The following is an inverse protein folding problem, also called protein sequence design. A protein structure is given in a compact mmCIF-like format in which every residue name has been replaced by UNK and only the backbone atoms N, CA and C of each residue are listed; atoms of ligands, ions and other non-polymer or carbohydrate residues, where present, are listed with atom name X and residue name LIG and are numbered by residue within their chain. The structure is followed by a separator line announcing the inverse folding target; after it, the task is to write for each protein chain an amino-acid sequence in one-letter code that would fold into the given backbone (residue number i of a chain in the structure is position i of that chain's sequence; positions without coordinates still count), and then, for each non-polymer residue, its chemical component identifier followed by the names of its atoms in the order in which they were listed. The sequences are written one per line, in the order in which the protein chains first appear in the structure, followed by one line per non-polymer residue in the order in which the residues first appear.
data_IF_222734088084
#
_entry.id   IF_222734088084
#
_cell.length_a   1.000
_cell.length_b   1.000
_cell.length_c   1.000
_cell.angle_alpha   90.00
_cell.angle_beta   90.00
_cell.angle_gamma   90.00
#
_symmetry.space_group_name_H-M   'P 1'
#
loop_
_entity.id
_entity.type
_entity.pdbx_description
1 polymer ?
#
# COMPACT_ATOMS: atom_id res chain seq x y z
N UNK A 1 7.49 9.52 4.05
CA UNK A 1 8.72 10.16 4.80
C UNK A 1 7.74 11.39 5.28
N UNK A 2 6.98 11.09 6.51
CA UNK A 2 6.15 11.94 6.97
C UNK A 2 6.30 12.50 8.17
N UNK A 3 5.60 13.49 8.68
CA UNK A 3 5.32 14.18 9.68
C UNK A 3 6.34 13.86 11.23
N UNK A 4 6.57 12.65 10.82
CA UNK A 4 7.28 11.65 12.31
C UNK A 4 8.94 12.54 12.43
N UNK A 5 9.34 12.89 11.13
CA UNK A 5 10.57 13.86 11.04
C UNK A 5 10.48 15.35 11.92
N UNK A 6 9.14 15.95 11.66
CA UNK A 6 9.33 17.42 11.91
C UNK A 6 8.71 17.13 13.89
N UNK A 7 8.27 15.80 13.97
CA UNK A 7 8.06 16.36 15.32
C UNK A 7 9.07 15.73 16.54
N UNK A 8 10.40 16.02 15.68
CA UNK A 8 11.87 16.23 17.29
C UNK A 8 12.09 14.44 17.41
N UNK A 9 11.26 13.32 16.74
CA UNK A 9 12.06 12.05 16.86
C UNK A 9 12.99 11.99 15.27
N UNK A 10 14.09 11.83 16.09
CA UNK A 10 15.10 11.58 15.29
C UNK A 10 15.25 9.94 14.20
N UNK A 11 14.95 10.33 12.88
CA UNK A 11 15.02 9.03 11.89
C UNK A 11 16.20 7.83 12.41
N UNK A 12 16.17 6.66 12.97
CA UNK A 12 17.07 6.12 13.01
C UNK A 12 17.93 5.76 12.04
N UNK A 13 17.71 5.83 10.58
CA UNK A 13 18.36 6.04 9.78
C UNK A 13 19.57 6.66 9.53
N UNK A 14 19.18 7.69 10.22
CA UNK A 14 20.65 9.13 10.10
C UNK A 14 21.16 7.89 11.10
N UNK A 15 21.21 8.18 11.69
CA UNK A 15 22.62 6.84 12.74
C UNK A 15 22.62 5.96 12.05
N UNK A 16 22.13 4.97 11.40
CA UNK A 16 22.77 4.06 10.27
C UNK A 16 23.55 4.53 9.28
N UNK A 17 22.80 6.09 8.69
CA UNK A 17 24.20 5.99 7.48
C UNK A 17 25.54 6.98 8.35
N UNK A 18 25.07 7.34 9.50
CA UNK A 18 26.75 7.65 10.32
C UNK A 18 27.58 7.00 10.83
N UNK A 19 26.98 5.54 10.84
CA UNK A 19 27.53 4.53 11.73
C UNK A 19 28.20 3.69 10.71
N UNK A 20 29.76 2.78 11.28
CA UNK A 20 30.12 1.78 10.59
C UNK A 20 29.80 0.58 10.44
N UNK A 21 28.65 0.37 10.70
CA UNK A 21 27.77 -0.71 10.68
C UNK A 21 28.11 -1.38 8.69
N UNK A 22 28.69 -2.09 8.99
CA UNK A 22 28.37 -2.92 7.55
C UNK A 22 27.42 -3.96 7.54
N UNK A 23 26.42 -3.83 7.14
CA UNK A 23 25.61 -4.94 7.07
C UNK A 23 26.37 -6.67 6.26
N UNK A 24 26.05 -7.93 7.29
CA UNK A 24 26.06 -8.96 6.38
C UNK A 24 25.79 -9.19 4.91
N UNK A 25 26.69 -9.64 4.31
CA UNK A 25 27.13 -9.94 2.79
C UNK A 25 25.97 -10.55 2.43
N UNK A 26 25.25 -11.74 3.17
CA UNK A 26 24.15 -12.40 3.20
C UNK A 26 22.51 -11.58 3.42
N UNK A 27 22.49 -10.03 4.02
CA UNK A 27 21.20 -9.35 3.78
C UNK A 27 21.63 -8.04 2.16
N UNK A 28 22.84 -8.16 2.04
CA UNK A 28 23.10 -7.58 0.97
C UNK A 28 22.11 -8.03 -0.35
N UNK A 29 22.98 -9.45 -0.17
CA UNK A 29 22.23 -10.15 -1.32
C UNK A 29 20.76 -10.61 -1.10
N UNK A 30 20.38 -10.48 -0.07
CA UNK A 30 19.10 -10.77 0.07
C UNK A 30 18.01 -9.43 -0.06
N UNK A 31 18.71 -8.82 -0.02
CA UNK A 31 17.80 -6.89 -0.47
C UNK A 31 18.40 -7.05 -2.08
N UNK A 32 18.94 -7.96 -2.66
CA UNK A 32 19.06 -7.26 -4.04
C UNK A 32 17.96 -7.40 -4.91
N UNK A 33 17.60 -7.01 -5.79
CA UNK A 33 16.30 -6.67 -6.58
C UNK A 33 16.90 -8.34 -8.07
N UNK A 34 17.48 -8.06 -8.07
CA UNK A 34 18.09 -9.18 -9.11
C UNK A 34 17.62 -10.57 -8.83
N UNK A 35 17.31 -10.97 -8.16
CA UNK A 35 16.36 -12.40 -7.53
C UNK A 35 16.42 -12.84 -9.08
N UNK A 36 16.75 -13.97 -9.66
CA UNK A 36 16.20 -14.78 -11.00
C UNK A 36 15.26 -15.49 -10.62
N UNK A 37 14.98 -15.72 -9.40
CA UNK A 37 13.89 -17.00 -9.40
C UNK A 37 12.53 -15.89 -8.17
N UNK A 38 11.32 -15.84 -8.65
CA UNK A 38 10.50 -15.78 -7.86
C UNK A 38 10.44 -16.21 -6.42
N UNK A 39 10.22 -15.75 -5.69
CA UNK A 39 9.56 -16.11 -4.32
C UNK A 39 8.78 -15.77 -3.48
N UNK A 40 8.05 -16.40 -1.98
CA UNK A 40 7.05 -16.51 -1.72
C UNK A 40 7.45 -15.92 -0.14
N UNK A 41 7.17 -15.32 0.76
CA UNK A 41 6.85 -15.23 2.30
C UNK A 41 5.36 -15.60 2.52
N UNK A 42 5.73 -16.26 3.57
CA UNK A 42 4.36 -16.14 4.29
C UNK A 42 4.46 -16.25 5.96
N UNK A 43 4.00 -15.11 6.60
CA UNK A 43 4.39 -15.71 8.05
C UNK A 43 3.33 -14.71 9.15
N UNK A 44 3.06 -14.82 10.15
CA UNK A 44 2.54 -14.33 11.16
C UNK A 44 3.46 -12.93 11.52
N UNK A 45 2.99 -11.61 11.81
CA UNK A 45 4.23 -10.55 11.97
C UNK A 45 3.87 -10.13 13.16
N UNK A 46 4.09 -9.16 14.18
CA UNK A 46 3.98 -8.49 14.99
C UNK A 46 3.40 -9.34 16.23
N UNK A 47 2.95 -9.07 17.69
CA UNK A 47 2.89 -9.09 18.28
C UNK A 47 1.42 -9.67 18.60
N UNK A 48 0.40 -9.32 17.62
CA UNK A 48 -1.14 -9.87 17.12
C UNK A 48 -1.03 -10.97 16.00
N UNK A 49 0.15 -11.37 15.54
CA UNK A 49 0.57 -12.52 15.15
C UNK A 49 -0.04 -11.99 13.31
N UNK A 50 -0.13 -11.15 12.94
CA UNK A 50 -0.65 -10.73 11.48
C UNK A 50 -0.07 -11.38 10.63
N UNK A 51 -1.31 -12.24 9.51
CA UNK A 51 -0.89 -12.80 8.39
C UNK A 51 -0.46 -11.92 7.55
N UNK A 52 0.69 -12.45 7.07
CA UNK A 52 1.53 -11.52 5.83
C UNK A 52 1.79 -12.07 4.83
N UNK A 53 1.68 -11.79 3.52
CA UNK A 53 2.18 -12.52 3.00
C UNK A 53 2.97 -11.50 1.50
N UNK A 54 3.92 -11.90 0.71
CA UNK A 54 4.80 -11.35 0.08
C UNK A 54 5.15 -12.23 -1.26
N UNK A 55 4.72 -11.50 -2.37
CA UNK A 55 4.97 -12.56 -3.86
C UNK A 55 6.58 -11.22 -4.71
N UNK A 56 7.52 -11.43 -4.49
CA UNK A 56 8.23 -10.63 -5.35
C UNK A 56 9.17 -11.60 -6.49
N UNK A 57 9.42 -11.06 -7.75
CA UNK A 57 10.53 -11.12 -8.68
C UNK A 57 11.15 -10.26 -8.94
N UNK A 58 11.80 -10.19 -10.05
CA UNK A 58 12.85 -8.90 -10.22
C UNK A 58 12.18 -7.85 -10.98
N UNK A 59 11.33 -7.98 -11.42
CA UNK A 59 10.31 -6.93 -12.25
C UNK A 59 9.22 -6.36 -11.24
N UNK A 60 9.11 -7.10 -10.40
CA UNK A 60 7.59 -6.23 -9.63
C UNK A 60 8.07 -7.04 -8.12
N UNK A 61 7.27 -6.46 -6.95
CA UNK A 61 6.83 -7.04 -5.34
C UNK A 61 5.25 -6.60 -5.25
N UNK A 62 4.67 -7.61 -4.52
CA UNK A 62 3.38 -7.35 -3.71
C UNK A 62 3.64 -7.92 -2.74
N UNK A 63 3.03 -7.14 -1.61
CA UNK A 63 2.75 -7.63 -0.68
C UNK A 63 1.68 -7.24 0.33
N UNK A 64 0.87 -8.11 1.22
CA UNK A 64 -0.49 -7.75 1.64
C UNK A 64 -0.05 -8.37 3.26
N UNK A 65 -1.09 -7.42 4.48
CA UNK A 65 -1.40 -8.12 5.29
C UNK A 65 -2.98 -8.55 5.94
N UNK A 66 -3.31 -9.15 6.49
CA UNK A 66 -4.85 -9.18 7.16
C UNK A 66 -4.64 -8.40 8.64
N UNK A 67 -5.50 -7.58 8.72
CA UNK A 67 -6.22 -6.97 9.87
C UNK A 67 -6.68 -7.60 11.00
N UNK A 68 -6.36 -7.56 12.07
CA UNK A 68 -7.40 -8.31 13.09
C UNK A 68 -8.62 -7.17 13.21
N UNK A 69 -8.83 -6.44 12.62
CA UNK A 69 -9.76 -5.16 12.67
C UNK A 69 -10.79 -5.48 11.23
N UNK A 70 -10.63 -6.35 10.50
CA UNK A 70 -11.49 -6.85 8.84
C UNK A 70 -12.90 -6.35 9.26
N UNK A 71 -13.36 -5.53 8.65
CA UNK A 71 -14.33 -4.82 8.40
C UNK A 71 -14.87 -3.38 10.02
N UNK A 72 -14.09 -3.62 10.63
CA UNK A 72 -13.51 -2.05 11.20
C UNK A 72 -13.16 -0.76 10.86
N UNK A 73 -12.82 0.38 11.64
CA UNK A 73 -11.80 1.08 11.50
C UNK A 73 -10.50 0.68 11.44
N UNK A 74 -9.97 1.08 10.70
CA UNK A 74 -8.71 1.45 10.48
C UNK A 74 -7.95 2.32 11.15
N UNK A 75 -6.42 2.03 11.06
CA UNK A 75 -5.35 2.98 11.19
C UNK A 75 -4.54 3.28 10.53
N UNK A 76 -3.27 3.49 10.42
CA UNK A 76 -2.42 4.31 9.37
C UNK A 76 -1.88 3.06 9.00
N UNK A 77 -2.46 2.11 8.51
CA UNK A 77 -2.11 0.67 7.61
C UNK A 77 -2.43 0.49 6.29
N UNK A 78 -1.55 0.50 5.02
CA UNK A 78 -1.54 0.07 3.87
C UNK A 78 -1.28 -1.74 4.12
N UNK A 79 -2.79 -2.27 3.68
CA UNK A 79 -2.84 -3.52 3.79
C UNK A 79 -2.58 -4.15 2.17
N UNK A 80 -2.74 -3.23 1.48
CA UNK A 80 -1.68 -3.74 0.30
C UNK A 80 -0.94 -3.08 -0.31
N UNK A 81 0.66 -3.63 -0.78
CA UNK A 81 1.64 -2.17 -1.53
C UNK A 81 1.92 -3.13 -2.39
N UNK A 82 2.54 -2.16 -3.32
CA UNK A 82 2.85 -2.73 -4.54
C UNK A 82 4.01 -1.93 -5.07
N UNK A 83 5.07 -2.58 -5.76
CA UNK A 83 6.25 -2.20 -6.72
C UNK A 83 6.36 -2.25 -7.93
N UNK A 84 6.01 -1.75 -9.10
CA UNK A 84 6.69 -2.27 -10.27
C UNK A 84 8.09 -1.53 -10.64
N UNK A 85 9.38 -2.84 -10.90
CA UNK A 85 10.43 -2.66 -11.31
C UNK A 85 11.04 -1.83 -10.07
N UNK A 86 11.14 -0.52 -9.44
CA UNK A 86 11.88 -0.03 -8.52
C UNK A 86 10.57 0.98 -7.72
N UNK A 87 11.20 1.50 -6.44
CA UNK A 87 10.26 2.07 -5.37
C UNK A 87 9.58 3.02 -5.82
N UNK A 88 9.86 3.84 -6.82
CA UNK A 88 9.29 5.09 -8.02
C UNK A 88 7.87 5.02 -7.72
N UNK A 89 7.69 3.37 -8.33
CA UNK A 89 6.37 3.11 -8.73
C UNK A 89 5.64 2.08 -7.30
N UNK A 90 5.93 2.78 -6.53
CA UNK A 90 5.03 2.35 -5.23
C UNK A 90 3.12 2.46 -5.58
N UNK A 91 2.37 1.52 -5.25
CA UNK A 91 1.47 1.40 -5.59
C UNK A 91 0.54 1.08 -3.89
N UNK A 92 -0.90 1.32 -3.61
CA UNK A 92 -1.04 0.90 -2.53
C UNK A 92 -2.96 1.46 -3.07
N UNK A 93 -3.46 0.43 -2.36
CA UNK A 93 -4.90 0.86 -2.02
C UNK A 93 -5.36 0.67 -0.84
N UNK A 94 -6.27 1.60 -0.38
CA UNK A 94 -6.76 1.86 0.88
C UNK A 94 -7.78 2.32 0.87
N UNK A 95 -9.28 2.18 1.85
CA UNK A 95 -9.82 3.09 1.73
C UNK A 95 -9.96 4.04 2.53
N UNK A 96 -10.06 5.63 2.09
CA UNK A 96 -9.71 6.85 2.60
C UNK A 96 -10.80 6.85 4.28
N UNK A 97 -9.83 7.95 5.01
CA UNK A 97 -9.97 8.19 6.49
C UNK A 97 -10.10 9.96 6.05
N UNK A 98 -9.86 10.48 7.11
CA UNK A 98 -10.36 11.77 7.02
C UNK A 98 -9.64 12.56 5.10
N UNK A 99 -10.92 13.41 5.22
CA UNK A 99 -10.56 14.18 3.91
C UNK A 99 -9.70 15.23 3.79
N UNK A 100 -9.35 15.61 5.18
CA UNK A 100 -8.78 17.14 5.60
C UNK A 100 -6.76 16.73 5.08
N UNK A 101 -6.35 17.49 4.03
CA UNK A 101 -4.99 17.51 4.13
C UNK A 101 -4.17 17.62 5.27
N UNK A 102 -4.19 18.69 6.02
CA UNK A 102 -3.80 18.66 7.59
C UNK A 102 -4.93 18.20 8.96
N UNK A 103 -5.49 17.28 8.62
CA UNK A 103 -6.43 17.08 9.71
C UNK A 103 -5.68 16.33 10.57
N UNK A 104 -6.02 16.48 11.91
CA UNK A 104 -5.67 15.72 12.88
C UNK A 104 -6.06 14.34 13.21
N UNK A 105 -7.35 14.07 12.62
CA UNK A 105 -8.28 12.60 12.95
C UNK A 105 -7.37 11.68 12.53
N UNK A 106 -7.01 10.56 12.56
CA UNK A 106 -6.96 9.14 12.22
C UNK A 106 -8.19 8.22 11.86
N UNK A 107 -7.87 7.33 11.00
CA UNK A 107 -6.71 7.38 9.74
C UNK A 107 -6.38 8.43 8.71
N UNK A 108 -5.42 8.60 8.23
CA UNK A 108 -5.34 9.67 7.03
C UNK A 108 -6.29 9.49 5.83
N UNK A 109 -6.37 10.34 4.68
CA UNK A 109 -6.61 10.16 3.54
C UNK A 109 -5.53 9.38 2.82
N UNK A 110 -4.73 9.33 2.38
CA UNK A 110 -3.88 8.72 2.03
C UNK A 110 -3.27 7.42 2.10
N UNK A 111 -2.83 7.26 3.64
CA UNK A 111 -2.05 6.50 4.38
C UNK A 111 -3.18 6.04 5.38
N UNK A 112 -4.16 5.64 5.68
CA UNK A 112 -5.01 5.33 6.44
C UNK A 112 -6.01 4.59 5.66
N UNK A 113 -6.59 3.87 6.46
CA UNK A 113 -7.82 3.28 6.14
C UNK A 113 -9.04 3.28 7.31
N UNK A 114 -10.04 4.22 6.61
CA UNK A 114 -11.12 4.66 7.61
C UNK A 114 -11.98 3.06 7.21
N UNK A 115 -12.25 2.38 6.69
CA UNK A 115 -12.61 0.77 6.40
C UNK A 115 -11.38 -0.37 6.05
N UNK A 116 -11.18 -1.21 7.19
CA UNK A 116 -10.55 -2.55 6.40
C UNK A 116 -11.25 -3.43 5.80
N UNK A 117 -10.38 -3.95 5.39
CA UNK A 117 -11.06 -4.80 4.24
C UNK A 117 -10.61 -6.07 4.60
N UNK A 118 -11.33 -7.08 4.18
CA UNK A 118 -10.55 -8.69 3.98
C UNK A 118 -9.69 -8.77 3.53
N UNK A 119 -8.56 -8.87 3.69
CA UNK A 119 -7.31 -9.75 2.25
C UNK A 119 -7.08 -10.95 1.78
N UNK A 120 -6.88 -11.23 0.87
CA UNK A 120 -6.18 -12.50 0.53
C UNK A 120 -5.51 -12.39 -0.74
N UNK A 121 -4.38 -13.21 -0.08
CA UNK A 121 -2.97 -13.06 -1.12
C UNK A 121 -3.11 -14.59 -2.04
N UNK A 122 -2.55 -14.66 -3.03
CA UNK A 122 -2.01 -15.32 -3.66
C UNK A 122 -0.85 -15.48 -4.93
N UNK A 123 0.09 -15.86 -4.49
CA UNK A 123 1.08 -15.09 -5.37
C UNK A 123 1.49 -13.95 -5.80
N UNK A 124 1.15 -13.46 -7.03
CA UNK A 124 0.95 -12.31 -7.62
C UNK A 124 -1.03 -11.92 -7.71
N UNK A 125 -1.71 -12.24 -7.22
CA UNK A 125 -3.02 -12.17 -7.12
C UNK A 125 -3.33 -11.85 -5.81
N UNK A 126 -3.75 -10.56 -5.06
CA UNK A 126 -4.65 -9.86 -3.98
C UNK A 126 -5.88 -9.70 -4.17
N UNK A 127 -6.98 -10.20 -3.50
CA UNK A 127 -8.00 -9.84 -3.73
C UNK A 127 -8.67 -8.96 -2.22
N UNK A 128 -9.04 -7.94 -2.21
CA UNK A 128 -9.83 -6.92 -1.16
C UNK A 128 -10.80 -6.92 -1.05
N UNK A 129 -11.79 -7.02 -0.23
CA UNK A 129 -12.98 -7.05 0.12
C UNK A 129 -13.31 -6.66 0.91
N UNK A 130 -13.80 -5.03 1.02
CA UNK A 130 -14.75 -3.95 1.54
C UNK A 130 -15.77 -4.48 1.58
N UNK A 131 -16.42 -4.18 3.52
CA UNK A 131 -17.99 -4.97 3.72
C UNK A 131 -18.18 -3.06 4.47
N UNK A 132 -19.54 -2.70 3.93
CA UNK A 132 -19.36 -0.92 4.46
C UNK A 132 -20.92 -1.58 5.77
N UNK A 133 -20.78 -0.97 6.51
CA UNK A 133 -21.12 -1.61 7.69
C UNK A 133 -22.04 0.12 8.37
N UNK A 134 -22.98 0.31 8.80
CA UNK A 134 -24.11 1.44 9.44
C UNK A 134 -23.09 2.01 10.26
N UNK A 135 -22.58 1.72 11.20
CA UNK A 135 -21.95 1.54 12.38
C UNK A 135 -20.81 2.29 12.35
N UNK A 136 -19.68 2.10 11.09
CA UNK A 136 -18.79 2.52 10.88
C UNK A 136 -18.19 3.89 9.93
N UNK A 137 -19.69 4.35 9.64
CA UNK A 137 -19.65 5.62 9.00
C UNK A 137 -19.30 6.79 9.28
N UNK A 138 -18.67 7.07 10.65
CA UNK A 138 -18.04 7.95 11.26
C UNK A 138 -16.50 8.07 11.45
N UNK A 139 -15.96 7.05 10.91
CA UNK A 139 -14.56 6.62 10.58
C UNK A 139 -14.31 7.23 9.19
N UNK A 140 -15.28 6.61 7.99
CA UNK A 140 -15.13 6.61 6.99
C UNK A 140 -16.12 7.36 5.84
N UNK A 141 -15.49 8.87 6.17
CA UNK A 141 -15.79 9.99 5.21
C UNK A 141 -16.40 10.07 3.96
N UNK A 142 -15.22 8.66 3.35
CA UNK A 142 -15.37 8.37 1.69
C UNK A 142 -16.60 7.05 1.36
N UNK A 143 -17.03 7.23 0.38
CA UNK A 143 -18.00 5.95 -0.32
C UNK A 143 -16.76 5.17 -1.15
N UNK A 144 -15.98 5.58 -1.28
CA UNK A 144 -15.44 4.92 -2.03
C UNK A 144 -14.10 4.58 -1.76
N UNK A 145 -13.22 3.16 -2.33
CA UNK A 145 -11.91 3.06 -1.86
C UNK A 145 -10.90 3.06 -3.29
N UNK A 146 -9.62 3.92 -3.03
CA UNK A 146 -8.40 4.26 -3.88
C UNK A 146 -7.33 3.17 -4.20
N UNK A 147 -7.15 3.48 -5.07
CA UNK A 147 -5.57 2.86 -5.62
C UNK A 147 -4.85 4.49 -5.86
N UNK A 148 -3.67 4.43 -4.54
CA UNK A 148 -2.77 5.34 -5.41
C UNK A 148 -1.85 5.05 -6.12
N UNK A 149 -1.63 5.62 -7.41
CA UNK A 149 -0.71 5.44 -8.38
C UNK A 149 -0.18 6.62 -9.11
N UNK A 150 1.27 6.71 -8.97
CA UNK A 150 1.94 7.91 -9.67
C UNK A 150 1.82 6.90 -11.55
N UNK A 151 1.08 7.75 -11.98
CA UNK A 151 0.45 7.26 -13.68
C UNK A 151 2.61 7.75 -14.41
N UNK A 152 2.51 8.47 -13.82
CA UNK A 152 3.94 9.81 -14.50
C UNK A 152 4.80 8.62 -14.82
N UNK A 153 5.37 7.16 -13.84
CA UNK A 153 6.46 6.95 -14.24
C UNK A 153 5.77 5.34 -14.79
N UNK A 154 4.81 5.15 -15.26
CA UNK A 154 4.25 4.04 -15.43
C UNK A 154 4.66 4.58 -17.11
N UNK A 155 4.93 3.18 -18.21
CA UNK A 155 5.32 3.44 -19.79
C UNK A 155 3.59 3.01 -20.67
N UNK A 156 3.24 2.60 -19.83
CA UNK A 156 1.64 2.42 -20.27
C UNK A 156 0.56 2.35 -19.71
N UNK A 157 -0.72 3.21 -19.72
CA UNK A 157 -1.95 2.96 -18.79
C UNK A 157 -3.09 2.77 -19.62
N UNK A 158 -3.93 2.33 -19.07
CA UNK A 158 -5.20 2.16 -19.48
C UNK A 158 -6.01 1.82 -19.03
N UNK A 159 -7.13 2.66 -18.48
CA UNK A 159 -8.33 2.94 -17.27
C UNK A 159 -9.26 2.81 -17.91
N UNK A 160 -10.27 1.47 -18.30
CA UNK A 160 -11.87 0.97 -18.40
C UNK A 160 -12.79 1.07 -17.52
N UNK A 161 -13.61 1.05 -17.74
CA UNK A 161 -15.13 0.89 -17.15
C UNK A 161 -14.69 0.13 -15.50
N UNK A 162 -14.38 -0.97 -15.48
CA UNK A 162 -14.18 -2.26 -14.82
C UNK A 162 -12.42 -2.47 -14.12
N UNK A 163 -11.43 -2.21 -15.20
CA UNK A 163 -10.23 -2.25 -15.63
C UNK A 163 -9.36 -1.70 -15.62
N UNK A 164 -8.17 -1.16 -14.80
CA UNK A 164 -7.03 -0.79 -15.03
C UNK A 164 -5.49 -1.58 -15.51
N UNK A 165 -5.02 -1.48 -16.47
CA UNK A 165 -3.84 -1.73 -17.14
C UNK A 165 -2.58 -0.82 -16.61
N UNK A 166 -1.39 -1.19 -16.11
CA UNK A 166 -0.19 -0.41 -15.81
C UNK A 166 1.14 -1.15 -16.57
N UNK A 167 1.87 -0.61 -17.31
CA UNK A 167 3.10 -1.06 -17.73
C UNK A 167 4.03 -0.63 -17.08
N UNK A 168 5.34 -0.94 -16.68
CA UNK A 168 6.74 -0.51 -16.37
C UNK A 168 7.77 -1.31 -16.70
N UNK A 169 8.51 -1.20 -17.87
CA UNK A 169 9.25 -2.31 -18.58
C UNK A 169 8.64 -3.58 -18.48
N UNK A 170 9.24 -4.29 -17.73
CA UNK A 170 8.29 -5.82 -17.53
C UNK A 170 7.55 -6.27 -17.05
N UNK A 171 7.27 -5.63 -16.30
CA UNK A 171 6.42 -5.20 -14.88
C UNK A 171 4.82 -4.94 -15.43
N UNK A 172 3.79 -5.62 -15.21
CA UNK A 172 2.41 -5.63 -15.66
C UNK A 172 1.48 -5.44 -14.17
N UNK A 173 0.96 -4.64 -14.10
CA UNK A 173 -0.33 -4.79 -13.38
C UNK A 173 -1.82 -4.57 -13.71
N UNK A 174 -3.04 -5.74 -12.85
CA UNK A 174 -4.07 -5.61 -13.58
C UNK A 174 -4.54 -5.19 -12.40
N UNK A 175 -5.65 -4.48 -12.48
CA UNK A 175 -6.61 -3.98 -11.37
C UNK A 175 -8.23 -4.21 -11.77
N UNK A 176 -8.72 -5.18 -11.24
CA UNK A 176 -9.91 -4.43 -11.27
C UNK A 176 -10.89 -4.48 -10.43
N UNK A 177 -12.30 -3.86 -10.46
CA UNK A 177 -13.22 -3.16 -9.61
C UNK A 177 -14.38 -3.64 -9.81
N UNK A 178 -15.24 -4.34 -8.86
CA UNK A 178 -16.64 -5.01 -9.15
C UNK A 178 -17.77 -3.44 -9.27
N UNK A 179 -16.80 -2.29 -8.51
CA UNK A 179 -18.18 -1.31 -8.76
C UNK A 179 -18.07 -0.24 -9.85
N UNK A 180 -17.29 -0.61 -10.80
CA UNK A 180 -15.97 0.48 -11.29
C UNK A 180 -15.11 1.33 -11.16
N UNK A 181 -14.42 1.56 -12.18
CA UNK A 181 -13.43 2.64 -11.90
C UNK A 181 -13.37 3.85 -12.85
N UNK A 182 -12.53 5.00 -11.59
CA UNK A 182 -12.41 6.44 -12.23
C UNK A 182 -11.29 6.71 -12.07
N UNK A 183 -10.70 7.41 -13.10
CA UNK A 183 -9.06 8.47 -12.50
C UNK A 183 -9.51 9.68 -11.80
N UNK A 184 -9.48 10.10 -11.16
CA UNK A 184 -9.13 10.82 -9.88
C UNK A 184 -8.01 11.78 -10.62
N UNK A 185 -7.69 12.97 -10.98
CA UNK A 185 -6.21 13.91 -10.88
C UNK A 185 -5.94 14.65 -9.64
N UNK A 186 -7.19 15.38 -8.88
CA UNK A 186 -7.57 16.02 -8.09
C UNK A 186 -8.14 15.21 -6.38
N UNK A 187 -7.73 14.51 -5.77
CA UNK A 187 -7.75 14.27 -4.69
C UNK A 187 -9.16 15.47 -4.20
N UNK A 188 -10.34 15.00 -3.57
CA UNK A 188 -11.50 15.67 -3.38
C UNK A 188 -11.22 16.02 -1.65
N UNK A 189 -9.87 16.61 -1.38
CA UNK A 189 -9.78 16.78 0.04
C UNK A 189 -10.30 18.36 0.28
N UNK A 190 -10.82 18.82 1.47
CA UNK A 190 -11.22 19.77 1.85
C UNK A 190 -10.39 20.44 2.55
N UNK A 191 -9.69 21.91 1.62
CA UNK A 191 -9.24 22.61 2.57
C UNK A 191 -9.75 23.06 3.83
N UNK A 192 -9.76 22.67 4.65
CA UNK A 192 -10.10 23.35 6.60
C UNK A 192 -10.93 22.05 6.56
#
# INVERSE_FOLDING_TARGET
WGEGCLNGRVDPLIFLALSDYQPPEKLGEAACWNKQRPFTVQRLQGTMEVPTAIYKTKDYSIASCVTPRTGGPGSQELLMNLFLKDYRSRIWINHPGERKIFGIRRPGYFNGNGLTPLVSQQKNVVVLSYQFCDKLLDYAEADFTHMFCDMSVCDETEVGEHWAFLRRGDAYLAVYAQNGLSVNRKPPLTEK
#
